data_IF_509599359567
#
_entry.id   IF_509599359567
#
_cell.length_a   1.000
_cell.length_b   1.000
_cell.length_c   1.000
_cell.angle_alpha   90.00
_cell.angle_beta   90.00
_cell.angle_gamma   90.00
#
_symmetry.space_group_name_H-M   'P 1'
#
loop_
_entity.id
_entity.type
_entity.pdbx_description
1 polymer ?
#
# COMPACT_ATOMS: atom_id res chain seq x y z
N UNK A 1 -5.54 -7.97 30.69
CA UNK A 1 -5.06 -7.04 30.31
C UNK A 1 -6.39 -6.60 29.09
N UNK A 2 -7.51 -5.72 29.29
CA UNK A 2 -8.47 -5.36 27.88
C UNK A 2 -7.98 -4.67 27.67
N UNK A 3 -7.15 -4.88 26.22
CA UNK A 3 -6.50 -3.53 25.46
C UNK A 3 -7.46 -2.94 24.93
N UNK A 4 -7.78 -1.37 25.71
CA UNK A 4 -8.42 -0.26 25.44
C UNK A 4 -8.06 -0.14 24.24
N UNK A 5 -9.33 -0.11 23.69
CA UNK A 5 -9.29 0.35 21.71
C UNK A 5 -8.53 1.74 21.95
N UNK A 6 -7.44 1.52 21.51
CA UNK A 6 -6.96 3.43 21.19
C UNK A 6 -7.73 4.05 20.24
N UNK A 7 -8.80 5.08 21.14
CA UNK A 7 -10.20 5.67 20.20
C UNK A 7 -9.32 6.41 19.47
N UNK A 8 -7.71 6.80 19.37
CA UNK A 8 -6.92 7.88 18.71
C UNK A 8 -7.02 7.00 17.57
N UNK A 9 -6.44 5.75 17.54
CA UNK A 9 -6.31 4.88 16.23
C UNK A 9 -7.48 4.74 15.23
N UNK A 10 -8.61 3.94 16.00
CA UNK A 10 -9.55 4.45 15.77
C UNK A 10 -9.83 5.18 14.28
N UNK A 11 -10.40 6.61 15.23
CA UNK A 11 -10.51 7.82 14.71
C UNK A 11 -9.60 8.26 13.16
N UNK A 12 -8.64 7.55 13.67
CA UNK A 12 -7.41 8.43 12.65
C UNK A 12 -7.47 7.33 11.02
N UNK A 13 -8.15 5.96 11.63
CA UNK A 13 -8.61 4.82 10.38
C UNK A 13 -10.16 5.47 10.05
N UNK A 14 -10.78 5.98 10.53
CA UNK A 14 -12.37 6.60 9.94
C UNK A 14 -11.80 8.12 9.14
N UNK A 15 -10.79 8.72 9.43
CA UNK A 15 -10.59 9.84 9.12
C UNK A 15 -9.79 9.46 7.58
N UNK A 16 -8.90 8.26 7.56
CA UNK A 16 -8.02 7.84 6.42
C UNK A 16 -9.01 7.18 5.32
N UNK A 17 -10.41 6.91 5.82
CA UNK A 17 -11.26 6.26 5.11
C UNK A 17 -11.97 7.35 4.26
N UNK A 18 -12.87 8.23 4.86
CA UNK A 18 -13.25 9.45 4.63
C UNK A 18 -12.34 10.16 3.22
N UNK A 19 -10.88 10.46 3.97
CA UNK A 19 -9.90 10.53 2.96
C UNK A 19 -9.80 9.65 1.41
N UNK A 20 -9.52 9.05 1.43
CA UNK A 20 -9.52 7.54 0.66
C UNK A 20 -10.87 7.76 -0.64
N UNK A 21 -12.02 7.72 0.14
CA UNK A 21 -13.49 7.85 -0.33
C UNK A 21 -13.46 9.25 -1.05
N UNK A 22 -13.29 10.62 -0.53
CA UNK A 22 -13.04 11.86 -1.00
C UNK A 22 -12.09 11.79 -2.52
N UNK A 23 -11.08 11.16 -2.63
CA UNK A 23 -9.86 11.32 -3.46
C UNK A 23 -10.06 10.63 -4.30
N UNK A 24 -10.91 9.33 -4.23
CA UNK A 24 -11.83 8.64 -5.83
C UNK A 24 -12.63 9.37 -6.10
N UNK A 25 -13.83 10.02 -5.28
CA UNK A 25 -14.69 11.14 -5.73
C UNK A 25 -14.34 12.25 -6.53
N UNK A 26 -13.12 12.70 -6.43
CA UNK A 26 -12.61 13.37 -7.10
C UNK A 26 -11.35 13.42 -8.31
N UNK A 27 -11.30 12.60 -8.74
CA UNK A 27 -9.82 11.37 -9.40
C UNK A 27 -10.54 12.00 -10.90
N UNK A 28 -11.77 12.31 -11.30
CA UNK A 28 -12.14 12.64 -12.52
C UNK A 28 -11.31 13.62 -13.48
N UNK A 29 -10.88 14.77 -12.33
CA UNK A 29 -9.89 16.00 -12.22
C UNK A 29 -9.07 15.90 -12.50
N UNK A 30 -8.24 14.74 -12.57
CA UNK A 30 -6.90 14.38 -12.43
C UNK A 30 -6.52 13.78 -13.60
N UNK A 31 -5.78 14.80 -14.84
CA UNK A 31 -5.63 14.53 -15.97
C UNK A 31 -4.65 13.20 -16.42
N UNK A 32 -3.90 13.12 -15.13
CA UNK A 32 -3.01 11.71 -14.64
C UNK A 32 -3.61 10.33 -15.21
N UNK A 33 -4.69 10.58 -14.50
CA UNK A 33 -5.30 9.22 -14.39
C UNK A 33 -5.63 8.44 -16.09
N UNK A 34 -5.36 9.42 -17.41
CA UNK A 34 -5.46 8.34 -17.98
C UNK A 34 -6.89 7.43 -18.70
N UNK A 35 -7.59 7.67 -17.97
CA UNK A 35 -8.86 6.80 -17.80
C UNK A 35 -10.10 7.24 -18.60
N UNK A 36 -10.54 8.62 -18.17
CA UNK A 36 -11.13 9.59 -18.86
C UNK A 36 -10.66 11.17 -18.79
N UNK A 37 -10.78 11.64 -20.21
CA UNK A 37 -10.53 13.02 -20.32
C UNK A 37 -11.46 13.56 -20.00
N UNK A 38 -11.55 14.80 -18.75
CA UNK A 38 -12.31 16.03 -18.44
C UNK A 38 -12.31 16.93 -19.43
N UNK A 39 -12.93 17.59 -20.13
CA UNK A 39 -13.08 18.75 -20.89
C UNK A 39 -12.49 20.03 -19.93
N UNK A 40 -12.33 19.91 -18.76
CA UNK A 40 -12.61 21.05 -18.05
C UNK A 40 -11.48 20.47 -16.86
N UNK A 41 -10.49 20.66 -16.38
CA UNK A 41 -9.40 20.56 -15.25
C UNK A 41 -9.64 21.30 -14.58
N UNK A 42 -10.06 21.08 -13.12
CA UNK A 42 -9.81 22.22 -11.91
C UNK A 42 -8.63 22.19 -11.12
N UNK A 43 -8.03 23.24 -11.12
CA UNK A 43 -6.81 22.97 -10.97
C UNK A 43 -6.75 22.49 -8.94
N UNK A 44 -7.31 23.45 -8.68
CA UNK A 44 -7.92 23.02 -7.11
C UNK A 44 -7.89 21.38 -7.01
N UNK A 45 -9.37 21.23 -7.26
CA UNK A 45 -9.29 19.30 -7.38
C UNK A 45 -8.30 18.53 -7.85
N UNK A 46 -7.46 18.70 -8.68
CA UNK A 46 -6.12 18.28 -9.36
C UNK A 46 -4.94 18.12 -7.79
N UNK A 47 -4.48 19.50 -7.59
CA UNK A 47 -3.90 19.31 -6.22
C UNK A 47 -4.20 18.81 -5.13
N UNK A 48 -5.84 19.09 -4.82
CA UNK A 48 -6.26 18.23 -3.95
C UNK A 48 -6.34 16.79 -3.81
N UNK A 49 -6.14 16.27 -4.87
CA UNK A 49 -6.30 14.74 -5.22
C UNK A 49 -4.64 14.39 -5.40
N UNK A 50 -3.95 15.39 -5.67
CA UNK A 50 -2.66 14.58 -5.80
C UNK A 50 -1.61 14.58 -4.15
N UNK A 51 -2.35 15.79 -3.31
CA UNK A 51 -1.74 15.38 -2.24
C UNK A 51 -2.98 14.51 -1.33
N UNK A 52 -3.74 14.35 -1.39
CA UNK A 52 -4.41 13.12 -0.81
C UNK A 52 -3.82 11.50 -1.41
N UNK A 53 -3.72 11.25 -2.42
CA UNK A 53 -2.74 10.20 -3.37
C UNK A 53 -1.83 10.04 -2.42
N UNK A 54 -0.64 11.20 -2.08
CA UNK A 54 0.78 10.62 -1.66
C UNK A 54 0.69 10.49 -0.21
N UNK A 55 -0.85 10.69 0.27
CA UNK A 55 -0.63 10.74 1.89
C UNK A 55 -1.70 9.24 2.09
N UNK A 56 -2.77 8.89 1.47
CA UNK A 56 -3.49 7.91 1.74
C UNK A 56 -2.78 6.68 2.30
N UNK A 57 -2.33 6.16 1.22
CA UNK A 57 -1.69 4.75 1.47
C UNK A 57 -0.98 4.72 2.29
N UNK A 58 0.10 5.51 1.98
CA UNK A 58 1.25 5.99 3.53
C UNK A 58 0.42 5.67 4.74
N UNK A 59 -0.22 6.15 5.03
CA UNK A 59 -1.39 6.42 6.30
C UNK A 59 -1.97 5.21 6.71
N UNK A 60 -2.71 4.03 5.53
CA UNK A 60 -3.06 3.15 5.85
C UNK A 60 -2.19 2.17 6.35
N UNK A 61 -1.03 1.55 6.07
CA UNK A 61 0.29 0.96 5.82
C UNK A 61 1.02 1.48 6.48
N UNK A 62 1.45 2.31 7.54
CA UNK A 62 1.32 2.79 9.17
C UNK A 62 0.58 2.57 10.03
N UNK A 63 -0.84 2.62 10.21
CA UNK A 63 -1.36 2.09 11.02
C UNK A 63 -1.88 0.59 10.77
N UNK A 64 -1.52 0.09 9.88
CA UNK A 64 -1.19 -1.40 9.86
C UNK A 64 -0.37 -1.86 10.66
N UNK A 65 0.65 -1.55 10.11
CA UNK A 65 2.29 -1.91 10.96
C UNK A 65 2.13 -1.51 12.53
N UNK A 66 1.69 -0.48 12.91
CA UNK A 66 1.19 0.15 14.44
C UNK A 66 0.04 -0.81 14.98
N UNK A 67 -0.67 -1.16 14.33
CA UNK A 67 -1.45 -2.54 14.55
C UNK A 67 -0.74 -3.60 15.04
N UNK A 68 -0.12 -4.09 13.72
CA UNK A 68 0.33 -5.25 13.99
C UNK A 68 1.19 -5.54 15.26
N UNK A 69 1.33 -4.49 15.77
CA UNK A 69 2.31 -5.12 17.08
C UNK A 69 1.49 -5.72 18.33
N UNK A 70 0.22 -4.90 18.33
CA UNK A 70 -0.72 -5.54 19.38
C UNK A 70 -0.87 -6.64 19.21
N UNK A 71 -0.92 -7.23 17.92
CA UNK A 71 -0.96 -8.42 17.55
C UNK A 71 -0.40 -9.93 18.12
N UNK A 72 1.25 -8.62 17.72
CA UNK A 72 2.46 -9.81 17.81
C UNK A 72 2.42 -10.08 19.38
N UNK A 73 1.92 -8.96 20.09
CA UNK A 73 1.72 -9.13 21.69
C UNK A 73 1.04 -9.66 22.26
N UNK A 74 -0.41 -10.17 21.57
CA UNK A 74 -0.80 -10.71 22.13
C UNK A 74 -1.56 -12.03 21.82
N UNK A 75 0.00 -12.42 20.57
CA UNK A 75 -0.30 -13.68 20.12
C UNK A 75 1.17 -13.57 20.40
N UNK A 76 1.59 -15.56 20.56
CA UNK A 76 2.79 -15.98 19.97
C UNK A 76 3.02 -16.61 18.72
N UNK A 77 4.06 -15.47 17.89
CA UNK A 77 3.10 -15.86 16.53
C UNK A 77 4.85 -16.86 16.20
N UNK A 78 5.99 -16.87 17.01
CA UNK A 78 7.16 -17.70 17.16
C UNK A 78 6.58 -19.05 17.00
N UNK A 79 5.30 -19.44 17.23
CA UNK A 79 4.72 -20.50 17.06
C UNK A 79 3.86 -20.71 15.31
N UNK A 80 4.60 -21.67 14.90
CA UNK A 80 4.12 -21.87 13.71
C UNK A 80 2.43 -21.91 13.19
N UNK A 81 2.26 -22.93 14.19
CA UNK A 81 0.49 -22.75 14.35
C UNK A 81 -0.35 -21.62 14.62
N UNK A 82 0.12 -20.49 15.39
CA UNK A 82 -0.26 -19.05 15.66
C UNK A 82 0.02 -18.43 14.52
N UNK A 83 1.34 -18.43 13.97
CA UNK A 83 1.23 -17.54 12.86
C UNK A 83 0.60 -18.17 11.61
N UNK A 84 0.54 -19.52 11.45
CA UNK A 84 -0.89 -19.51 10.03
C UNK A 84 -2.07 -19.15 10.04
N UNK A 85 -2.60 -19.67 11.51
CA UNK A 85 -3.67 -19.01 11.94
C UNK A 85 -4.01 -16.75 11.64
N UNK A 86 -3.00 -16.52 12.11
CA UNK A 86 -2.82 -14.91 12.03
C UNK A 86 -2.29 -14.69 9.71
N UNK A 87 -2.03 -15.28 9.42
CA UNK A 87 -1.63 -15.15 8.17
C UNK A 87 -3.33 -15.57 7.66
N UNK A 88 -3.96 -16.99 7.69
CA UNK A 88 -4.87 -17.56 7.18
C UNK A 88 -6.24 -16.06 7.44
N UNK A 89 -6.62 -15.54 8.57
CA UNK A 89 -6.68 -14.58 9.09
C UNK A 89 -6.53 -13.08 8.27
N UNK A 90 -5.39 -12.90 8.13
CA UNK A 90 -5.29 -11.78 7.10
C UNK A 90 -5.76 -12.03 5.85
N UNK A 91 -5.27 -13.25 5.36
CA UNK A 91 -5.68 -13.71 3.63
C UNK A 91 -7.13 -13.29 3.72
N UNK A 92 -8.15 -14.30 4.88
CA UNK A 92 -9.37 -14.23 4.52
C UNK A 92 -9.95 -12.77 4.53
N UNK A 93 -9.23 -11.93 5.26
CA UNK A 93 -9.95 -10.17 5.06
C UNK A 93 -9.42 -9.15 4.05
N UNK A 94 -8.09 -9.53 3.30
CA UNK A 94 -7.51 -9.17 2.32
C UNK A 94 -8.01 -9.67 1.00
N UNK A 95 -7.99 -10.82 0.80
CA UNK A 95 -7.73 -11.94 -0.47
C UNK A 95 -9.39 -11.62 -1.08
N UNK A 96 -10.07 -11.81 0.36
CA UNK A 96 -11.72 -12.32 -0.72
C UNK A 96 -12.16 -11.24 -0.89
N UNK A 97 -11.95 -10.00 0.48
CA UNK A 97 -12.91 -8.41 -0.71
C UNK A 97 -11.68 -8.10 -1.79
N UNK A 98 -10.54 -8.20 -2.18
CA UNK A 98 -9.78 -8.23 -3.53
C UNK A 98 -10.86 -8.88 -4.38
N UNK A 99 -10.45 -10.42 -4.13
CA UNK A 99 -11.22 -11.25 -5.41
C UNK A 99 -12.71 -11.04 -5.50
N UNK A 100 -13.60 -11.01 -4.40
CA UNK A 100 -14.77 -10.45 -4.78
C UNK A 100 -15.35 -9.15 -5.60
N UNK A 101 -14.78 -8.34 -5.13
CA UNK A 101 -14.29 -7.08 -6.33
C UNK A 101 -13.84 -7.31 -7.44
N UNK A 102 -12.67 -7.51 -7.23
CA UNK A 102 -12.13 -7.86 -8.99
C UNK A 102 -12.78 -8.92 -9.68
N UNK A 103 -13.50 -9.63 -9.40
CA UNK A 103 -14.03 -10.79 -10.33
C UNK A 103 -15.87 -9.97 -10.72
N UNK A 104 -16.28 -9.49 -9.51
CA UNK A 104 -18.03 -9.33 -9.26
C UNK A 104 -18.18 -8.12 -10.12
N UNK A 105 -17.14 -6.93 -9.77
CA UNK A 105 -17.51 -5.75 -10.04
C UNK A 105 -16.13 -5.21 -11.07
N UNK A 106 -15.27 -5.05 -11.00
CA UNK A 106 -13.91 -4.15 -11.43
C UNK A 106 -13.97 -4.93 -13.22
N UNK A 107 -13.96 -6.31 -13.24
CA UNK A 107 -13.84 -6.90 -14.91
C UNK A 107 -15.24 -7.01 -15.90
N UNK A 108 -15.91 -7.26 -14.59
CA UNK A 108 -17.36 -6.78 -15.73
C UNK A 108 -17.69 -4.99 -15.87
N UNK A 109 -17.36 -4.38 -15.15
CA UNK A 109 -17.64 -2.76 -15.68
C UNK A 109 -16.59 -2.74 -16.45
N UNK A 110 -14.85 -2.59 -16.48
CA UNK A 110 -14.26 -2.75 -17.64
C UNK A 110 -14.51 -3.14 -18.98
N UNK A 111 -15.05 -4.47 -18.91
CA UNK A 111 -15.52 -5.12 -19.98
C UNK A 111 -16.92 -4.25 -21.07
N UNK A 112 -17.94 -3.77 -19.97
CA UNK A 112 -18.88 -3.13 -20.39
C UNK A 112 -18.28 -1.61 -20.96
N UNK A 113 -17.52 -1.56 -20.61
CA UNK A 113 -16.97 0.02 -21.18
C UNK A 113 -16.08 -0.23 -21.93
N UNK A 114 -15.45 -1.13 -22.53
CA UNK A 114 -14.60 -1.60 -23.69
C UNK A 114 -13.14 -1.01 -23.10
N UNK A 115 -12.58 -1.53 -22.23
CA UNK A 115 -11.57 -0.97 -21.60
C UNK A 115 -10.35 -1.46 -22.58
N UNK A 116 -9.16 -0.05 -22.79
CA UNK A 116 -8.84 -0.19 -24.39
C UNK A 116 -7.54 -1.35 -23.74
N UNK A 117 -6.89 -1.11 -22.61
CA UNK A 117 -5.72 -2.63 -22.25
C UNK A 117 -6.55 -3.57 -22.37
N UNK A 118 -7.62 -4.18 -22.63
CA UNK A 118 -8.05 -5.22 -22.77
C UNK A 118 -8.44 -5.65 -23.89
N UNK A 119 -8.59 -4.83 -25.39
CA UNK A 119 -8.69 -5.21 -26.23
C UNK A 119 -8.04 -6.70 -26.71
N UNK A 120 -8.77 -7.65 -27.42
CA UNK A 120 -8.39 -8.68 -27.77
C UNK A 120 -7.46 -9.91 -27.07
N UNK A 121 -8.24 -9.57 -25.76
CA UNK A 121 -7.88 -10.55 -24.53
C UNK A 121 -9.09 -11.22 -24.04
N UNK A 122 -8.67 -12.71 -24.11
CA UNK A 122 -9.37 -13.76 -23.48
C UNK A 122 -9.69 -13.73 -22.30
N UNK A 123 -10.66 -13.57 -21.49
CA UNK A 123 -11.20 -13.60 -20.32
C UNK A 123 -9.99 -14.33 -18.80
N UNK A 124 -9.83 -15.63 -19.60
CA UNK A 124 -8.52 -16.25 -18.56
C UNK A 124 -7.39 -14.91 -18.80
N UNK A 125 -6.77 -14.65 -19.53
CA UNK A 125 -5.96 -13.84 -19.56
C UNK A 125 -6.11 -12.46 -18.92
N UNK A 126 -7.34 -11.87 -18.94
CA UNK A 126 -7.53 -10.58 -18.34
C UNK A 126 -7.65 -11.16 -16.27
N UNK A 127 -7.99 -12.48 -15.88
CA UNK A 127 -8.03 -12.67 -14.85
C UNK A 127 -6.50 -12.79 -14.32
N UNK A 128 -5.84 -13.54 -15.55
CA UNK A 128 -4.40 -13.57 -14.93
C UNK A 128 -3.60 -12.50 -14.49
N UNK A 129 -3.85 -11.21 -15.59
CA UNK A 129 -3.25 -9.71 -15.28
C UNK A 129 -3.47 -9.08 -14.31
N UNK A 130 -4.66 -9.68 -13.76
CA UNK A 130 -5.73 -9.06 -12.67
C UNK A 130 -4.71 -9.34 -11.09
N UNK A 131 -4.81 -10.82 -11.41
CA UNK A 131 -4.38 -11.66 -10.07
C UNK A 131 -2.26 -11.72 -10.40
N UNK A 132 -1.92 -11.35 -10.93
CA UNK A 132 -0.41 -10.73 -10.92
C UNK A 132 0.09 -9.89 -10.62
N UNK A 133 -1.05 -8.83 -10.60
CA UNK A 133 -0.89 -7.37 -10.15
C UNK A 133 -0.83 -6.39 -11.73
N UNK A 134 -0.60 -6.70 -11.96
CA UNK A 134 -0.06 -6.53 -13.92
C UNK A 134 -1.32 -4.94 -13.98
N UNK A 135 -2.44 -5.37 -14.10
CA UNK A 135 -3.72 -4.99 -14.35
C UNK A 135 -4.68 -4.61 -13.11
N UNK A 136 -4.41 -4.55 -11.93
CA UNK A 136 -5.46 -4.50 -10.76
C UNK A 136 -6.31 -3.25 -10.37
N UNK A 137 -5.75 -2.00 -10.91
CA UNK A 137 -6.21 -0.98 -10.99
C UNK A 137 -5.96 -0.52 -9.49
N UNK A 138 -7.21 0.13 -8.90
CA UNK A 138 -6.97 0.19 -7.61
C UNK A 138 -6.93 -0.59 -6.19
N UNK A 139 -7.53 -1.63 -6.99
CA UNK A 139 -6.99 -3.07 -6.10
C UNK A 139 -5.63 -3.66 -5.50
N UNK A 140 -4.53 -2.81 -6.22
CA UNK A 140 -3.29 -3.36 -5.86
C UNK A 140 -2.88 -3.32 -4.22
N UNK A 141 -3.71 -2.44 -3.30
CA UNK A 141 -3.18 -2.33 -2.06
C UNK A 141 -3.28 -3.30 -0.95
N UNK A 142 -4.62 -4.64 -1.18
CA UNK A 142 -4.61 -5.14 -0.55
C UNK A 142 -4.09 -6.45 -0.60
N UNK A 143 -3.58 -7.04 -2.23
CA UNK A 143 -2.92 -8.32 -2.32
C UNK A 143 -1.49 -7.64 -1.66
N UNK A 144 -1.10 -6.29 -1.40
CA UNK A 144 -0.06 -6.04 -1.28
C UNK A 144 0.38 -5.74 -0.05
N UNK A 145 -0.53 -5.36 0.88
CA UNK A 145 -0.44 -5.67 2.25
C UNK A 145 -0.34 -6.87 2.65
N UNK A 146 -1.50 -7.84 1.66
CA UNK A 146 -1.06 -9.19 2.38
C UNK A 146 0.52 -9.67 2.61
N UNK A 147 1.13 -9.33 1.24
CA UNK A 147 2.25 -9.85 0.93
C UNK A 147 3.28 -9.09 2.39
N UNK A 148 3.29 -8.13 2.42
CA UNK A 148 3.85 -7.07 3.36
C UNK A 148 3.10 -8.00 5.35
N UNK A 149 2.19 -8.32 5.49
CA UNK A 149 1.64 -9.01 6.67
C UNK A 149 2.21 -10.71 6.42
N UNK A 150 3.10 -11.31 5.10
CA UNK A 150 3.68 -12.11 5.36
C UNK A 150 4.74 -11.76 5.92
N UNK A 151 5.53 -11.17 5.48
CA UNK A 151 6.89 -10.59 5.60
C UNK A 151 6.67 -10.34 7.49
N UNK A 152 5.76 -9.43 7.86
CA UNK A 152 5.80 -8.97 9.13
C UNK A 152 5.92 -10.02 9.94
N UNK A 153 5.16 -11.28 9.95
CA UNK A 153 4.68 -12.39 10.43
C UNK A 153 5.81 -13.54 10.35
N UNK A 154 6.95 -13.44 9.36
CA UNK A 154 7.97 -14.07 9.50
C UNK A 154 9.36 -13.00 10.19
N UNK A 155 8.90 -11.96 10.36
CA UNK A 155 10.36 -11.22 10.44
C UNK A 155 10.23 -10.77 11.98
N UNK A 156 8.65 -10.03 12.20
CA UNK A 156 8.93 -9.11 13.42
C UNK A 156 9.16 -10.47 14.89
N UNK A 157 8.39 -11.24 14.75
CA UNK A 157 8.17 -11.67 16.34
C UNK A 157 10.02 -12.47 16.86
N UNK A 158 10.84 -12.51 15.65
CA UNK A 158 12.12 -12.83 16.29
C UNK A 158 13.22 -11.43 16.37
N UNK A 159 12.41 -10.34 15.96
CA UNK A 159 13.54 -9.40 16.41
C UNK A 159 13.04 -8.76 17.33
N UNK A 160 14.60 -8.57 18.29
CA UNK A 160 14.10 -7.93 19.57
C UNK A 160 15.43 -6.50 20.41
N UNK A 161 16.62 -7.00 18.52
CA UNK A 161 17.31 -5.56 19.35
C UNK A 161 16.75 -4.44 17.56
N UNK A 162 17.32 -3.86 19.12
CA UNK A 162 17.36 -2.07 18.22
C UNK A 162 17.91 -2.07 16.60
N UNK A 163 19.02 -2.23 16.92
CA UNK A 163 20.16 -2.75 15.68
C UNK A 163 19.26 -3.28 14.57
N UNK A 164 19.07 -4.09 14.73
CA UNK A 164 18.32 -4.80 13.44
C UNK A 164 16.68 -4.44 13.63
N UNK A 165 16.12 -3.86 14.30
CA UNK A 165 14.76 -2.74 13.46
C UNK A 165 15.46 -1.32 13.08
N UNK A 166 16.56 -0.70 13.76
CA UNK A 166 17.04 0.19 12.73
C UNK A 166 17.32 -0.14 11.23
N UNK A 167 18.01 -1.45 10.87
CA UNK A 167 18.42 -1.96 9.69
C UNK A 167 17.58 -2.03 8.74
N UNK A 168 16.00 -2.67 9.68
CA UNK A 168 15.10 -2.72 8.69
C UNK A 168 14.55 -1.40 8.11
N UNK A 169 14.03 -0.99 9.13
CA UNK A 169 14.10 0.22 8.70
C UNK A 169 14.49 1.41 8.12
N UNK A 170 15.77 1.19 7.62
CA UNK A 170 16.60 1.63 6.87
C UNK A 170 16.59 1.11 5.33
N UNK A 171 16.87 -0.63 5.24
CA UNK A 171 16.93 -1.43 4.48
C UNK A 171 15.34 -0.84 3.24
N UNK A 172 14.19 -0.96 4.11
CA UNK A 172 13.14 -0.98 3.55
C UNK A 172 13.02 0.44 3.01
N UNK A 173 13.39 1.61 3.42
CA UNK A 173 13.50 2.76 3.49
C UNK A 173 14.38 2.78 1.96
N UNK A 174 15.61 2.42 1.98
CA UNK A 174 16.69 2.46 0.42
C UNK A 174 16.00 1.59 -0.60
N UNK A 175 15.01 0.32 0.12
CA UNK A 175 14.04 -0.41 -1.01
C UNK A 175 13.37 0.92 -1.53
N UNK A 176 12.40 1.27 -0.63
CA UNK A 176 11.48 2.40 -1.35
C UNK A 176 11.61 3.29 -2.57
N UNK A 177 13.30 3.53 -1.96
CA UNK A 177 13.85 4.64 -3.34
C UNK A 177 14.17 4.05 -4.71
N UNK A 178 13.92 2.52 -4.75
CA UNK A 178 14.64 1.69 -5.80
C UNK A 178 13.70 0.99 -6.37
N UNK A 179 12.49 1.09 -5.73
CA UNK A 179 11.10 0.35 -5.91
C UNK A 179 10.60 0.29 -7.33
N UNK A 180 11.05 0.95 -8.47
CA UNK A 180 10.64 1.51 -9.55
C UNK A 180 11.31 0.09 -10.48
N UNK A 181 12.36 -0.35 -10.06
CA UNK A 181 13.08 -1.27 -10.62
C UNK A 181 12.44 -2.44 -10.51
N UNK A 182 11.85 -2.86 -9.24
CA UNK A 182 11.57 -4.09 -9.72
C UNK A 182 10.24 -4.33 -10.06
N UNK A 183 9.63 -5.67 -10.53
CA UNK A 183 8.93 -6.18 -11.80
C UNK A 183 7.24 -5.65 -10.49
N UNK A 184 6.66 -5.36 -11.40
CA UNK A 184 5.10 -5.58 -11.17
C UNK A 184 4.65 -6.65 -10.58
N UNK A 185 5.02 -7.65 -11.66
CA UNK A 185 4.78 -9.41 -10.96
C UNK A 185 4.74 -9.41 -9.36
N UNK A 186 3.24 -10.00 -8.84
CA UNK A 186 2.85 -10.37 -7.91
C UNK A 186 2.89 -8.85 -7.31
N UNK A 187 3.06 -7.83 -7.22
CA UNK A 187 3.06 -6.38 -6.32
C UNK A 187 4.16 -6.39 -6.30
N UNK A 188 4.93 -6.78 -6.46
CA UNK A 188 6.18 -6.79 -5.63
C UNK A 188 7.45 -5.49 -5.50
N UNK A 189 6.84 -4.79 -6.75
CA UNK A 189 7.23 -3.42 -6.64
C UNK A 189 6.44 -2.26 -5.83
N UNK A 190 5.26 -2.85 -5.64
CA UNK A 190 4.43 -2.04 -4.14
C UNK A 190 4.97 -2.59 -3.25
N UNK A 191 5.17 -3.90 -2.87
CA UNK A 191 5.23 -4.38 -1.68
C UNK A 191 6.69 -3.31 -1.47
N UNK A 192 7.97 -3.55 -2.30
CA UNK A 192 9.06 -2.76 -1.64
C UNK A 192 8.93 -1.34 -1.28
N UNK A 193 8.12 -0.83 -2.59
CA UNK A 193 7.88 0.69 -1.87
C UNK A 193 6.59 1.20 -1.07
N UNK A 194 6.04 0.10 -0.06
CA UNK A 194 4.92 0.40 0.75
C UNK A 194 5.61 -0.14 2.07
N UNK A 195 6.58 -1.07 2.01
CA UNK A 195 7.14 -2.13 3.48
C UNK A 195 7.84 -0.87 4.71
N UNK A 196 8.14 0.09 3.90
CA UNK A 196 8.81 1.39 4.63
C UNK A 196 7.73 1.81 5.76
N UNK A 197 6.73 2.10 5.21
CA UNK A 197 5.84 2.82 5.98
C UNK A 197 4.93 1.82 7.14
N UNK A 198 4.57 0.60 7.00
CA UNK A 198 4.51 -0.31 7.56
C UNK A 198 5.37 -0.73 8.79
N UNK A 199 6.66 -0.38 8.47
CA UNK A 199 7.67 -1.18 9.34
C UNK A 199 7.56 -0.20 10.19
N UNK A 200 7.86 1.67 9.87
CA UNK A 200 7.82 2.61 10.64
C UNK A 200 6.60 2.60 11.46
N UNK A 201 5.02 2.59 10.87
CA UNK A 201 4.11 2.34 12.14
C UNK A 201 4.33 1.44 13.15
N UNK A 202 4.99 0.08 13.09
CA UNK A 202 5.62 -1.40 13.52
C UNK A 202 6.31 -0.28 15.02
N UNK A 203 7.93 0.34 14.52
CA UNK A 203 8.51 0.86 15.47
C UNK A 203 7.88 2.19 16.08
N UNK A 204 7.38 3.11 15.86
CA UNK A 204 6.38 4.05 16.54
C UNK A 204 5.87 3.60 17.23
N UNK A 205 4.95 2.65 17.12
CA UNK A 205 4.07 1.69 18.57
C UNK A 205 5.15 1.27 19.35
N UNK A 206 6.44 0.48 19.17
CA UNK A 206 7.10 0.08 19.91
C UNK A 206 7.93 0.63 20.88
N UNK A 207 8.53 2.21 20.04
CA UNK A 207 9.22 2.96 20.80
C UNK A 207 8.25 3.68 21.65
N UNK A 208 6.49 3.91 21.47
CA UNK A 208 5.84 4.69 21.81
C UNK A 208 6.05 5.21 23.20
N UNK A 209 6.51 4.67 24.31
CA UNK A 209 6.62 5.05 25.61
C UNK A 209 7.64 5.85 25.73
N UNK A 210 8.81 5.58 25.08
CA UNK A 210 9.90 6.09 25.12
C UNK A 210 9.71 7.88 24.33
N UNK A 211 9.19 7.47 23.32
CA UNK A 211 9.12 8.74 22.64
C UNK A 211 8.04 9.76 23.32
N UNK A 212 7.30 9.15 24.02
CA UNK A 212 6.30 10.27 25.59
C UNK A 212 7.47 10.69 26.60
N UNK A 213 8.55 10.01 26.75
CA UNK A 213 9.47 10.35 27.95
C UNK A 213 10.61 11.07 27.51
N UNK A 214 10.90 11.16 26.38
CA UNK A 214 11.77 11.97 25.39
C UNK A 214 11.20 13.11 24.42
N UNK A 215 9.62 13.30 24.61
CA UNK A 215 9.19 14.44 24.09
C UNK A 215 9.04 15.77 24.88
N UNK A 216 10.12 16.26 23.99
CA UNK A 216 10.30 17.50 23.83
C UNK A 216 9.38 17.59 22.02
N UNK A 217 8.92 18.66 22.04
CA UNK A 217 7.78 18.52 20.96
C UNK A 217 8.58 18.75 19.48
N UNK A 218 9.93 18.70 19.72
CA UNK A 218 11.31 18.12 18.74
C UNK A 218 11.23 16.87 17.89
N UNK A 219 10.39 15.79 18.26
CA UNK A 219 10.38 14.17 17.87
C UNK A 219 9.49 14.34 16.91
N UNK A 220 7.94 14.39 17.42
CA UNK A 220 7.17 14.99 16.50
C UNK A 220 7.40 15.89 15.27
N UNK A 221 7.86 17.06 15.38
CA UNK A 221 7.92 17.66 14.45
C UNK A 221 9.04 16.79 13.05
N UNK A 222 9.77 15.62 13.74
CA UNK A 222 11.41 15.06 13.17
C UNK A 222 10.38 14.40 12.23
N UNK A 223 9.65 13.59 12.31
CA UNK A 223 8.93 12.63 12.08
C UNK A 223 7.71 13.18 10.94
N UNK A 224 6.97 14.37 11.77
CA UNK A 224 6.16 15.34 10.62
C UNK A 224 7.18 15.40 9.37
N UNK A 225 8.02 16.01 9.83
CA UNK A 225 9.26 16.87 8.14
C UNK A 225 9.82 15.63 7.88
N UNK A 226 10.49 14.42 8.19
CA UNK A 226 10.51 13.06 7.28
C UNK A 226 9.68 12.57 6.73
N UNK A 227 8.58 12.51 6.84
CA UNK A 227 7.38 11.89 6.27
C UNK A 227 6.87 13.02 4.96
N UNK A 228 6.87 14.57 5.61
CA UNK A 228 6.76 15.48 4.54
C UNK A 228 7.54 15.53 3.86
N UNK A 229 9.38 15.61 3.89
CA UNK A 229 9.96 15.22 2.69
C UNK A 229 9.76 13.92 1.98
N UNK A 230 9.23 12.87 2.54
CA UNK A 230 9.02 11.59 2.01
C UNK A 230 7.98 11.53 0.92
N UNK A 231 7.34 12.66 1.35
CA UNK A 231 5.45 13.33 0.45
C UNK A 231 6.22 14.06 -0.44
N UNK A 232 7.08 14.93 -0.37
CA UNK A 232 7.71 16.02 -1.13
C UNK A 232 8.67 14.81 -2.81
N UNK A 233 9.19 13.95 -2.14
CA UNK A 233 9.89 13.15 -3.12
C UNK A 233 8.89 12.32 -3.76
N UNK A 234 8.27 12.03 -3.15
CA UNK A 234 6.96 10.58 -3.93
C UNK A 234 5.88 11.90 -5.14
N UNK A 235 6.12 13.26 -4.18
CA UNK A 235 4.89 14.52 -5.35
C UNK A 235 6.00 14.70 -6.67
N UNK A 236 7.42 14.85 -6.29
CA UNK A 236 8.91 15.04 -7.26
C UNK A 236 8.60 13.94 -8.29
N UNK A 237 8.55 12.84 -7.62
CA UNK A 237 9.25 11.09 -8.21
C UNK A 237 8.35 10.83 -8.54
N UNK A 238 6.90 11.36 -8.30
CA UNK A 238 5.13 10.18 -8.42
C UNK A 238 4.72 10.68 -10.14
N UNK A 239 5.23 11.18 -10.68
CA UNK A 239 5.02 11.46 -11.96
C UNK A 239 5.55 10.04 -12.58
N UNK A 240 5.95 9.06 -12.10
CA UNK A 240 6.48 7.97 -12.23
C UNK A 240 6.27 6.90 -11.79
N UNK A 241 6.05 6.96 -10.70
CA UNK A 241 6.04 5.56 -9.50
C UNK A 241 4.80 4.97 -8.95
N UNK A 242 3.70 5.75 -9.34
CA UNK A 242 1.86 5.48 -9.08
C UNK A 242 1.62 5.54 -10.30
N UNK A 243 2.35 6.61 -11.66
CA UNK A 243 1.43 6.47 -12.27
C UNK A 243 0.96 5.08 -13.15
N UNK A 244 -0.60 4.97 -13.09
CA UNK A 244 -0.81 4.21 -14.36
C UNK A 244 -0.10 4.15 -15.46
N UNK A 245 0.76 3.00 -15.83
CA UNK A 245 1.55 3.13 -16.76
C UNK A 245 0.70 3.42 -17.89
N UNK A 246 1.21 4.36 -19.06
CA UNK A 246 0.24 4.57 -19.83
C UNK A 246 0.78 3.14 -20.58
N UNK A 247 -0.27 2.69 -21.27
CA UNK A 247 -0.44 1.17 -22.17
C UNK A 247 0.71 1.30 -23.22
N UNK A 248 1.36 2.21 -23.42
CA UNK A 248 2.63 2.37 -24.67
C UNK A 248 3.90 1.50 -24.29
N UNK A 249 4.21 1.29 -22.74
CA UNK A 249 5.62 0.55 -22.92
C UNK A 249 5.84 -0.53 -22.52
N UNK A 250 5.96 -1.40 -23.58
CA UNK A 250 6.26 -2.72 -23.54
C UNK A 250 5.74 -3.84 -22.86
N UNK A 251 3.93 -4.33 -23.28
CA UNK A 251 3.65 -5.08 -23.01
C UNK A 251 4.20 -6.69 -23.49
N UNK A 252 5.22 -6.19 -24.61
CA UNK A 252 4.98 -7.29 -25.85
C UNK A 252 6.71 -8.03 -24.75
N UNK A 253 7.38 -7.03 -24.07
CA UNK A 253 8.80 -7.77 -23.61
C UNK A 253 8.48 -8.81 -21.84
N UNK A 254 7.28 -8.39 -21.72
CA UNK A 254 6.56 -10.10 -20.81
C UNK A 254 5.95 -10.52 -20.81
N UNK A 255 5.96 -10.85 -21.98
CA UNK A 255 5.31 -11.54 -22.90
C UNK A 255 6.05 -12.94 -23.34
N UNK A 256 7.22 -12.59 -23.44
CA UNK A 256 8.38 -12.98 -24.49
C UNK A 256 9.25 -14.15 -23.32
N UNK A 257 9.23 -13.53 -22.79
CA UNK A 257 10.16 -14.24 -21.00
C UNK A 257 8.80 -15.33 -20.38
N UNK A 258 7.61 -15.39 -20.64
CA UNK A 258 6.84 -16.44 -20.34
C UNK A 258 5.89 -17.26 -21.16
N UNK A 259 6.92 -17.48 -22.34
CA UNK A 259 6.97 -18.68 -23.53
C UNK A 259 7.54 -19.35 -23.91
N UNK A 260 8.94 -19.30 -22.74
CA UNK A 260 9.16 -20.61 -22.69
C UNK A 260 9.53 -21.19 -21.99
#
# INVERSE_FOLDING_TARGET
>A
MKLATDYKITRLRCLAIVIVVLGHSIILYDPQWGLYQTSHTVDLLMWTKRIINAFQMPLFLFLSGYCFLYSVRKHNYKNISNMARGIFGKAKRLLVPFLAIAVLWMIPIRQMCRYSAWSGLRYGQILKRVFLGIDSGHLWFLPTLFLIFIFAFIVFPHVNNKGIDCLILLASFLGSLIAYKFPVFLFLNNVVASLYWFCLGFEACKYKDRLKKTSSVNINYGIIFLSGCAVLLTIRGGGKQFGLQSPTRNCRDVFDACSL
#
